data_IF_755099702576
#
_entry.id   IF_755099702576
#
_cell.length_a   1.000
_cell.length_b   1.000
_cell.length_c   1.000
_cell.angle_alpha   90.00
_cell.angle_beta   90.00
_cell.angle_gamma   90.00
#
_symmetry.space_group_name_H-M   'P 1'
#
loop_
_entity.id
_entity.type
_entity.pdbx_description
1 polymer ?
#
# COMPACT_ATOMS: atom_id res chain seq x y z
N UNK A 1 -8.50 4.36 -2.23
CA UNK A 1 -7.43 3.48 -1.04
C UNK A 1 -7.15 1.86 -1.96
N UNK A 2 -6.09 1.34 -1.34
CA UNK A 2 -6.22 -0.12 -1.43
C UNK A 2 -5.59 -0.77 -0.36
N UNK A 3 -6.41 -2.09 0.24
CA UNK A 3 -5.92 -2.92 0.78
C UNK A 3 -5.38 -4.10 0.74
N UNK A 4 -4.36 -4.92 0.99
CA UNK A 4 -3.74 -6.14 0.61
C UNK A 4 -3.80 -6.94 1.72
N UNK A 5 -4.11 -8.22 1.48
CA UNK A 5 -4.41 -9.42 2.61
C UNK A 5 -3.23 -9.96 2.68
N UNK A 6 -2.70 -10.28 3.98
CA UNK A 6 -1.56 -11.08 4.65
C UNK A 6 -1.59 -12.13 4.33
N UNK A 7 0.21 -12.84 3.83
CA UNK A 7 -0.33 -14.32 3.80
C UNK A 7 -0.72 -15.44 4.70
N UNK A 8 -1.19 -16.87 4.14
CA UNK A 8 -1.74 -17.18 5.69
C UNK A 8 -0.86 -17.71 6.51
N UNK A 9 -1.20 -17.33 7.64
CA UNK A 9 -0.12 -17.81 8.50
C UNK A 9 0.15 -16.48 9.50
N UNK A 10 0.50 -15.40 8.30
CA UNK A 10 1.57 -14.21 8.59
C UNK A 10 0.85 -13.47 9.96
N UNK A 11 0.67 -12.51 10.16
CA UNK A 11 0.28 -11.39 10.76
C UNK A 11 1.22 -10.02 10.55
N UNK A 12 0.18 -9.01 10.35
CA UNK A 12 0.72 -7.47 10.05
C UNK A 12 1.81 -7.39 11.36
N UNK A 13 0.96 -7.16 12.29
CA UNK A 13 2.20 -6.89 13.77
C UNK A 13 3.60 -7.79 13.84
N UNK A 14 3.35 -8.73 13.13
CA UNK A 14 4.67 -9.53 13.65
C UNK A 14 5.53 -9.24 12.30
N UNK A 15 5.40 -8.68 11.38
CA UNK A 15 5.80 -8.31 10.25
C UNK A 15 6.26 -7.38 9.78
N UNK A 16 5.59 -6.30 10.35
CA UNK A 16 6.08 -4.55 10.43
C UNK A 16 5.75 -4.37 12.21
N UNK A 17 6.47 -4.45 12.96
CA UNK A 17 6.29 -3.83 14.42
C UNK A 17 6.23 -2.81 14.54
N UNK A 18 6.86 -2.00 13.71
CA UNK A 18 6.47 -0.55 13.47
C UNK A 18 6.62 0.17 12.80
N UNK A 19 5.17 0.16 12.13
CA UNK A 19 4.34 1.04 10.87
C UNK A 19 5.06 2.57 10.60
N UNK A 20 5.54 3.16 11.65
CA UNK A 20 5.47 4.44 10.71
C UNK A 20 6.99 4.19 10.54
N UNK A 21 8.19 3.69 11.19
CA UNK A 21 9.31 3.33 10.80
C UNK A 21 9.46 2.75 9.56
N UNK A 22 8.58 1.77 9.38
CA UNK A 22 8.51 0.96 7.79
C UNK A 22 7.92 1.90 6.98
N UNK A 23 6.86 2.75 7.17
CA UNK A 23 6.52 3.79 5.91
C UNK A 23 7.78 4.29 5.95
N UNK A 24 8.32 4.81 6.23
CA UNK A 24 9.42 5.75 6.72
C UNK A 24 10.62 5.65 5.95
N UNK A 25 11.11 3.90 5.88
CA UNK A 25 12.08 3.61 4.79
C UNK A 25 11.99 3.48 4.02
N UNK A 26 10.85 3.20 3.29
CA UNK A 26 10.77 2.92 2.10
C UNK A 26 9.85 4.35 0.90
N UNK A 27 9.51 5.39 1.76
CA UNK A 27 8.95 6.76 1.48
C UNK A 27 8.88 8.11 1.63
N UNK A 28 9.90 7.75 2.44
CA UNK A 28 10.39 8.77 3.47
C UNK A 28 9.57 9.74 4.52
N UNK A 29 9.95 10.91 5.51
CA UNK A 29 9.44 11.01 6.58
C UNK A 29 7.96 11.25 6.93
N UNK A 30 7.41 10.86 7.78
CA UNK A 30 5.86 10.63 7.73
C UNK A 30 5.52 12.60 8.37
N UNK A 31 4.83 12.67 7.54
CA UNK A 31 4.41 14.27 7.74
C UNK A 31 3.14 14.34 8.60
N UNK A 32 1.86 13.63 8.99
CA UNK A 32 0.76 13.76 8.83
C UNK A 32 0.00 12.45 9.17
N UNK A 33 -1.37 12.48 9.44
CA UNK A 33 -2.18 11.30 9.39
C UNK A 33 -3.32 11.17 9.08
N UNK A 34 -4.27 10.69 8.39
CA UNK A 34 -5.64 10.30 7.55
C UNK A 34 -6.32 9.21 8.53
N UNK A 35 -7.49 9.43 8.60
CA UNK A 35 -8.03 8.49 9.20
C UNK A 35 -8.71 7.68 7.97
N UNK A 36 -9.11 6.39 8.58
CA UNK A 36 -9.39 5.32 6.90
C UNK A 36 -10.13 4.05 8.06
N UNK A 37 -11.50 4.19 7.92
CA UNK A 37 -12.22 3.10 8.56
C UNK A 37 -12.06 3.09 10.02
N UNK A 38 -11.73 4.25 10.77
CA UNK A 38 -11.31 3.94 12.05
C UNK A 38 -9.65 3.75 12.76
N UNK A 39 -9.36 3.80 11.33
CA UNK A 39 -7.63 3.54 11.65
C UNK A 39 -6.76 4.73 11.22
N UNK A 40 -6.26 4.98 11.98
CA UNK A 40 -5.33 6.74 11.56
C UNK A 40 -3.78 5.92 10.50
N UNK A 41 -4.08 6.21 9.55
CA UNK A 41 -3.10 6.23 8.31
C UNK A 41 -2.01 7.15 8.28
N UNK A 42 -0.69 6.94 8.02
CA UNK A 42 0.75 7.54 7.69
C UNK A 42 0.45 8.12 6.31
N UNK A 43 0.72 9.47 6.62
CA UNK A 43 0.92 10.27 5.48
C UNK A 43 2.20 10.49 5.08
N UNK A 44 2.65 11.08 3.80
CA UNK A 44 4.00 11.34 3.46
C UNK A 44 3.51 12.28 1.91
N UNK A 45 3.91 13.45 2.67
CA UNK A 45 3.28 14.86 1.73
C UNK A 45 4.36 14.87 0.56
N UNK A 46 5.18 14.66 1.28
CA UNK A 46 7.11 14.54 0.58
C UNK A 46 8.06 13.42 0.20
N UNK A 47 7.12 12.44 -1.05
CA UNK A 47 8.18 11.16 -0.58
C UNK A 47 9.44 11.18 -1.32
N UNK A 48 10.59 10.35 -0.54
CA UNK A 48 11.63 10.73 -1.48
C UNK A 48 11.89 9.85 -3.09
N UNK A 49 11.14 9.22 -3.35
CA UNK A 49 10.89 9.04 -4.72
C UNK A 49 9.93 10.01 -5.70
N UNK A 50 10.71 10.82 -6.48
CA UNK A 50 9.89 12.28 -7.39
C UNK A 50 8.83 11.49 -8.05
N UNK A 51 8.32 10.20 -8.65
CA UNK A 51 7.40 9.89 -8.93
C UNK A 51 6.05 9.75 -8.08
N UNK A 52 6.35 10.10 -7.35
CA UNK A 52 5.14 9.51 -5.82
C UNK A 52 4.68 11.44 -5.43
N UNK A 53 3.38 11.69 -5.46
CA UNK A 53 3.04 13.42 -5.24
C UNK A 53 3.01 13.13 -3.65
N UNK A 54 2.22 12.10 -3.46
CA UNK A 54 1.67 11.89 -1.84
C UNK A 54 1.37 10.48 -1.67
N UNK A 55 1.96 9.85 -0.20
CA UNK A 55 1.67 8.40 0.07
C UNK A 55 0.62 8.33 1.18
N UNK A 56 -0.25 7.42 1.54
CA UNK A 56 -0.53 7.12 2.59
C UNK A 56 -0.77 5.67 2.14
N UNK A 57 -0.28 4.91 3.68
CA UNK A 57 -0.30 3.86 4.18
C UNK A 57 -0.30 3.36 5.80
N UNK A 58 -0.74 2.36 6.07
CA UNK A 58 -0.68 1.84 7.66
C UNK A 58 -1.60 0.59 7.26
N UNK A 59 -1.56 0.28 9.06
CA UNK A 59 -2.50 -0.58 9.31
C UNK A 59 -3.84 0.07 9.40
N UNK A 60 -4.63 -1.39 8.64
CA UNK A 60 -6.53 -1.51 9.00
C UNK A 60 -6.93 -2.60 9.85
N UNK A 61 -7.09 -2.38 11.28
CA UNK A 61 -7.06 -3.19 12.10
C UNK A 61 -8.52 -3.88 12.04
N UNK A 62 -9.06 -5.04 11.97
CA UNK A 62 -10.10 -5.46 12.17
C UNK A 62 -10.75 -6.62 13.46
N UNK A 63 -11.18 -5.85 14.13
CA UNK A 63 -11.65 -6.82 15.18
C UNK A 63 -12.43 -8.78 14.74
N UNK A 64 -12.51 -8.77 13.61
CA UNK A 64 -13.19 -10.65 12.98
C UNK A 64 -12.25 -11.31 12.25
N UNK A 65 -11.30 -10.67 11.69
CA UNK A 65 -10.12 -10.94 10.32
C UNK A 65 -9.24 -10.43 10.37
N UNK A 66 -8.09 -10.97 9.99
CA UNK A 66 -6.72 -10.54 9.90
C UNK A 66 -6.27 -9.14 9.30
N UNK A 67 -5.74 -8.31 10.06
CA UNK A 67 -5.85 -6.98 9.88
C UNK A 67 -4.79 -7.09 8.53
N UNK A 68 -4.88 -5.65 7.55
CA UNK A 68 -4.58 -5.72 6.16
C UNK A 68 -3.52 -3.93 6.59
N UNK A 69 -2.82 -4.40 5.34
CA UNK A 69 -2.19 -3.17 4.95
C UNK A 69 -2.85 -2.35 3.94
N UNK A 70 -2.95 -1.30 4.05
CA UNK A 70 -3.37 -0.04 2.92
C UNK A 70 -2.53 0.49 2.59
N UNK A 71 -2.68 1.02 1.70
CA UNK A 71 -1.65 1.47 0.95
C UNK A 71 -2.70 2.59 -0.53
N UNK A 72 -1.78 3.82 -0.84
CA UNK A 72 -2.56 4.96 -1.76
C UNK A 72 -1.39 5.46 -2.25
N UNK A 73 -0.90 5.90 -3.39
CA UNK A 73 0.17 6.20 -3.80
C UNK A 73 -0.55 7.07 -5.06
N UNK A 74 -0.50 8.70 -4.39
CA UNK A 74 -0.93 9.65 -5.55
C UNK A 74 0.45 9.49 -6.63
N UNK A 75 0.57 9.40 -8.12
CA UNK A 75 1.67 9.24 -8.81
C UNK A 75 1.26 10.38 -9.64
N UNK A 76 3.09 11.03 -9.87
CA UNK A 76 2.91 12.16 -11.39
C UNK A 76 1.92 11.83 -12.32
N UNK A 77 1.89 12.79 -13.39
CA UNK A 77 1.38 12.19 -14.81
C UNK A 77 3.40 11.67 -15.69
N UNK A 78 2.60 10.41 -16.19
CA UNK A 78 3.82 10.12 -16.90
C UNK A 78 4.74 10.75 -17.20
N UNK A 79 4.37 11.83 -18.56
CA UNK A 79 4.44 12.70 -19.12
C UNK A 79 5.39 13.78 -18.82
N UNK A 80 5.38 14.26 -17.55
CA UNK A 80 6.08 15.01 -16.64
C UNK A 80 7.05 14.27 -15.69
N UNK A 81 7.11 13.02 -15.82
CA UNK A 81 8.29 12.10 -15.19
C UNK A 81 9.31 11.69 -16.61
N UNK A 82 8.68 11.53 -17.74
CA UNK A 82 9.66 11.38 -18.79
C UNK A 82 10.27 13.39 -18.81
N UNK A 83 9.51 13.99 -19.18
CA UNK A 83 10.35 15.53 -19.26
C UNK A 83 11.37 15.88 -18.29
N UNK A 84 11.40 15.13 -16.81
CA UNK A 84 12.20 15.99 -16.46
C UNK A 84 12.91 14.79 -16.17
N UNK A 85 13.00 13.61 -16.40
CA UNK A 85 14.18 12.85 -17.17
C UNK A 85 14.05 11.61 -16.06
N UNK A 86 13.08 11.52 -15.18
CA UNK A 86 13.05 10.95 -13.88
C UNK A 86 12.46 9.07 -14.31
N UNK A 87 12.90 8.24 -15.60
CA UNK A 87 12.96 7.94 -15.97
C UNK A 87 13.13 6.22 -15.34
N UNK A 88 14.19 6.26 -14.35
CA UNK A 88 15.14 5.48 -13.43
C UNK A 88 14.47 5.30 -12.03
N UNK A 89 14.17 6.44 -12.47
CA UNK A 89 12.91 7.19 -10.71
C UNK A 89 11.87 6.00 -11.19
N UNK A 90 11.03 5.94 -12.29
CA UNK A 90 9.73 5.50 -12.36
C UNK A 90 10.37 4.01 -12.07
N UNK A 91 11.31 3.26 -12.50
CA UNK A 91 11.64 1.78 -12.14
C UNK A 91 11.68 1.75 -10.77
N UNK A 92 12.05 2.31 -10.12
CA UNK A 92 12.41 2.44 -8.61
C UNK A 92 11.19 2.75 -8.04
N UNK A 93 10.14 3.44 -8.44
CA UNK A 93 9.21 3.50 -8.03
C UNK A 93 8.08 2.49 -7.89
N UNK A 94 8.26 1.50 -8.92
CA UNK A 94 7.46 0.40 -9.24
C UNK A 94 8.32 -0.51 -7.96
N UNK A 95 9.63 -0.84 -7.87
CA UNK A 95 10.13 -1.52 -7.41
C UNK A 95 9.89 -1.03 -5.29
N UNK A 96 10.00 -0.13 -5.12
CA UNK A 96 9.57 0.54 -3.63
C UNK A 96 8.06 -0.13 -3.35
N UNK A 97 7.34 -0.10 -4.67
CA UNK A 97 5.87 -0.19 -3.89
C UNK A 97 5.81 -1.80 -3.91
N UNK A 98 6.48 -2.51 -4.41
CA UNK A 98 6.82 -4.34 -4.92
C UNK A 98 7.11 -5.15 -3.43
N UNK A 99 8.41 -4.07 -3.38
CA UNK A 99 8.98 -4.37 -1.93
C UNK A 99 8.15 -4.12 -0.50
N UNK A 100 8.29 -2.87 -0.38
CA UNK A 100 7.09 -2.46 0.71
C UNK A 100 5.85 -3.24 0.95
N UNK A 101 5.17 -4.09 -0.37
CA UNK A 101 3.99 -4.94 -0.15
C UNK A 101 4.37 -6.29 0.08
N UNK A 102 5.41 -6.50 -0.65
CA UNK A 102 5.96 -7.89 -0.39
C UNK A 102 6.56 -8.46 1.13
N UNK A 103 7.24 -7.35 1.62
CA UNK A 103 7.49 -7.44 2.97
C UNK A 103 6.35 -7.14 4.11
N UNK A 104 5.36 -6.18 3.83
CA UNK A 104 4.50 -6.39 4.82
C UNK A 104 3.35 -7.62 4.47
N UNK A 105 3.22 -8.16 3.32
CA UNK A 105 2.42 -9.31 3.00
C UNK A 105 2.84 -10.35 3.41
N UNK A 106 3.90 -11.05 3.15
CA UNK A 106 4.71 -11.83 2.26
C UNK A 106 4.00 -12.73 1.04
N UNK A 107 3.79 -11.54 -0.14
CA UNK A 107 3.16 -12.34 -1.17
C UNK A 107 3.61 -11.29 -2.29
N UNK A 108 4.08 -12.39 -3.13
CA UNK A 108 4.68 -11.28 -4.18
C UNK A 108 3.70 -10.65 -4.91
N UNK A 109 4.11 -10.10 -6.13
CA UNK A 109 3.13 -9.11 -6.73
C UNK A 109 1.92 -9.64 -7.56
N UNK A 110 1.88 -11.32 -7.80
CA UNK A 110 1.05 -11.90 -8.88
C UNK A 110 0.37 -12.79 -7.87
N UNK A 111 0.61 -12.85 -6.55
CA UNK A 111 -0.54 -13.49 -5.23
C UNK A 111 -0.84 -12.64 -4.92
N UNK A 112 -0.71 -10.94 -4.94
CA UNK A 112 -1.43 -9.81 -4.54
C UNK A 112 -2.47 -9.39 -5.44
N UNK A 113 -2.09 -9.56 -6.72
CA UNK A 113 -3.06 -9.19 -8.09
C UNK A 113 -4.34 -10.28 -7.57
N UNK A 114 -3.71 -11.75 -7.73
CA UNK A 114 -4.93 -12.65 -8.05
C UNK A 114 -6.07 -12.66 -6.28
N UNK A 115 -5.41 -12.56 -5.50
CA UNK A 115 -6.17 -12.26 -3.98
C UNK A 115 -7.06 -10.70 -4.35
N UNK A 116 -6.90 -9.86 -4.82
CA UNK A 116 -7.47 -8.59 -5.08
C UNK A 116 -8.52 -9.02 -6.23
N UNK A 117 -8.53 -9.71 -7.42
CA UNK A 117 -9.35 -10.20 -8.14
C UNK A 117 -10.27 -11.23 -7.45
N UNK A 118 -10.05 -11.95 -7.03
CA UNK A 118 -10.53 -13.09 -6.06
C UNK A 118 -11.78 -12.09 -5.02
N UNK A 119 -11.27 -11.12 -4.70
CA UNK A 119 -11.85 -10.20 -3.74
C UNK A 119 -13.20 -9.50 -4.64
N UNK A 120 -12.81 -8.44 -5.67
CA UNK A 120 -14.06 -8.28 -6.65
C UNK A 120 -14.44 -9.41 -7.15
N UNK A 121 -14.26 -10.23 -7.29
CA UNK A 121 -15.14 -11.53 -8.12
C UNK A 121 -16.37 -11.88 -6.95
N UNK A 122 -15.63 -11.91 -5.83
CA UNK A 122 -16.65 -12.59 -4.62
C UNK A 122 -17.56 -11.52 -4.28
N UNK A 123 -17.22 -9.97 -4.51
CA UNK A 123 -18.18 -8.90 -4.53
C UNK A 123 -19.37 -8.94 -5.58
N UNK A 124 -18.85 -9.11 -6.19
CA UNK A 124 -19.48 -9.06 -7.59
C UNK A 124 -20.52 -10.51 -7.61
N UNK A 125 -20.66 -11.51 -7.53
CA UNK A 125 -21.29 -12.77 -6.92
C UNK A 125 -21.50 -12.41 -5.46
N UNK A 126 -22.42 -12.03 -4.86
CA UNK A 126 -22.62 -11.53 -3.61
C UNK A 126 -24.06 -11.55 -4.03
N UNK A 127 -25.14 -11.83 -3.66
CA UNK A 127 -26.68 -11.42 -3.52
C UNK A 127 -26.93 -10.28 -3.56
N UNK A 128 -27.18 -9.41 -4.32
CA UNK A 128 -27.72 -8.12 -4.95
C UNK A 128 -28.78 -8.48 -2.84
N UNK A 129 -28.88 -8.01 -1.85
CA UNK A 129 -29.57 -8.30 -0.86
C UNK A 129 -31.10 -7.38 -1.31
N UNK A 130 -31.98 -8.08 -1.33
CA UNK A 130 -33.31 -7.65 -1.81
C UNK A 130 -33.91 -6.69 -1.28
#
# INVERSE_FOLDING_TARGET
MREYKMRRGEHLEDRVPDMEAFVEEYFGEVTDTEEYEGNDLLVVDDPDNPVFDRVVAGRVEYGSKKDKIALHIDERPAEDVIAEGNVDAAEDAVAIKNDFLEEATDRDAKARRDSLKRSVEDDADAPDNV
#
